data_IF_619038016428
#
_entry.id   IF_619038016428
#
_cell.length_a   1.000
_cell.length_b   1.000
_cell.length_c   1.000
_cell.angle_alpha   90.00
_cell.angle_beta   90.00
_cell.angle_gamma   90.00
#
_symmetry.space_group_name_H-M   'P 1'
#
loop_
_entity.id
_entity.type
_entity.pdbx_description
1 polymer ?
#
# COMPACT_ATOMS: atom_id res chain seq x y z
N UNK A 1 29.39 -25.18 -1.75
CA UNK A 1 29.39 -24.49 -1.00
C UNK A 1 28.12 -24.58 -0.26
N UNK A 2 27.90 -24.24 0.61
CA UNK A 2 26.29 -23.69 1.23
C UNK A 2 26.38 -22.18 1.06
N UNK A 3 26.02 -21.00 0.72
CA UNK A 3 26.04 -19.64 0.40
C UNK A 3 24.96 -19.17 1.59
N UNK A 4 24.00 -19.77 2.38
CA UNK A 4 22.98 -19.41 3.14
C UNK A 4 23.67 -18.56 3.95
N UNK A 5 24.78 -18.18 4.74
CA UNK A 5 24.85 -17.19 5.52
C UNK A 5 26.14 -15.95 4.87
N UNK A 6 26.59 -15.95 3.62
CA UNK A 6 26.53 -15.00 3.04
C UNK A 6 25.48 -14.30 2.34
N UNK A 7 24.12 -15.41 2.36
CA UNK A 7 23.75 -14.56 1.21
C UNK A 7 22.14 -13.56 2.69
N UNK A 8 22.29 -14.40 3.62
CA UNK A 8 21.79 -13.58 4.75
C UNK A 8 22.42 -12.23 5.46
N UNK A 9 23.43 -12.17 4.80
CA UNK A 9 24.83 -10.70 5.17
C UNK A 9 24.53 -10.08 4.29
N UNK A 10 23.94 -11.02 2.68
CA UNK A 10 24.00 -9.85 1.66
C UNK A 10 22.54 -9.29 2.05
N UNK A 11 20.85 -9.49 2.45
CA UNK A 11 20.23 -8.95 2.61
C UNK A 11 20.57 -8.06 4.07
N UNK A 12 20.96 -8.58 5.19
CA UNK A 12 21.22 -7.55 6.10
C UNK A 12 21.78 -6.36 5.73
N UNK A 13 23.35 -6.09 5.00
CA UNK A 13 24.00 -5.18 4.20
C UNK A 13 22.97 -4.55 3.71
N UNK A 14 21.97 -5.08 2.81
CA UNK A 14 21.08 -3.89 2.06
C UNK A 14 20.41 -3.46 3.35
N UNK A 15 19.41 -4.02 4.43
CA UNK A 15 18.61 -2.82 5.38
C UNK A 15 19.90 -2.08 5.88
N UNK A 16 20.64 -2.53 6.35
CA UNK A 16 21.99 -1.39 6.73
C UNK A 16 22.26 -0.33 6.01
N UNK A 17 22.45 -0.22 4.39
CA UNK A 17 22.58 0.49 3.59
C UNK A 17 21.10 1.90 3.69
N UNK A 18 20.18 1.05 4.43
CA UNK A 18 18.77 1.78 4.51
C UNK A 18 19.08 2.53 5.98
N UNK A 19 19.77 2.64 6.22
CA UNK A 19 20.03 3.70 7.61
C UNK A 19 20.63 5.17 7.35
N UNK A 20 19.79 5.96 7.56
CA UNK A 20 20.13 7.04 7.10
C UNK A 20 20.36 7.99 8.10
N UNK A 21 21.52 9.33 8.23
CA UNK A 21 21.34 10.67 9.05
C UNK A 21 19.49 11.05 8.99
N UNK A 22 19.41 10.85 10.84
CA UNK A 22 18.34 11.78 11.10
C UNK A 22 18.02 13.11 11.02
N UNK A 23 19.32 14.10 10.28
CA UNK A 23 18.14 15.12 9.54
C UNK A 23 17.85 15.16 8.12
N UNK A 24 17.78 13.71 7.34
CA UNK A 24 16.82 13.64 6.26
C UNK A 24 16.06 12.43 6.40
N UNK A 25 14.79 12.87 7.06
CA UNK A 25 13.66 12.63 7.31
C UNK A 25 12.80 12.90 6.43
N UNK A 26 12.48 11.68 5.03
CA UNK A 26 11.88 11.90 4.03
C UNK A 26 10.54 11.08 3.81
N UNK A 27 9.25 11.28 3.40
CA UNK A 27 8.27 10.55 2.98
C UNK A 27 8.19 10.32 1.40
N UNK A 28 8.05 8.88 1.13
CA UNK A 28 7.47 8.94 -0.11
C UNK A 28 6.18 8.50 -0.27
N UNK A 29 5.71 8.59 -1.45
CA UNK A 29 4.16 8.54 -1.65
C UNK A 29 3.92 7.97 -2.98
N UNK A 30 3.03 6.73 -2.72
CA UNK A 30 2.46 6.21 -3.74
C UNK A 30 0.48 6.49 -3.87
N UNK A 31 0.14 6.19 -4.85
CA UNK A 31 -1.30 6.34 -4.82
C UNK A 31 -1.58 5.76 -5.81
N UNK A 32 -2.31 4.54 -5.83
CA UNK A 32 -3.09 3.97 -7.01
C UNK A 32 -4.29 4.06 -7.37
N UNK A 33 -4.63 4.46 -8.93
CA UNK A 33 -6.00 4.81 -9.00
C UNK A 33 -6.76 4.14 -10.46
N UNK A 34 -8.34 3.88 -9.68
CA UNK A 34 -9.05 3.41 -11.12
C UNK A 34 -9.10 4.45 -11.98
N UNK A 35 -8.96 3.80 -13.60
CA UNK A 35 -9.39 5.09 -14.62
C UNK A 35 -10.79 4.28 -15.02
N UNK A 36 -11.33 4.94 -14.89
CA UNK A 36 -13.48 4.74 -15.17
C UNK A 36 -13.76 5.06 -16.02
N UNK A 37 -14.97 4.51 -17.08
CA UNK A 37 -15.44 5.20 -18.14
C UNK A 37 -16.83 6.06 -16.95
N UNK A 38 -16.32 7.61 -17.58
CA UNK A 38 -17.95 8.30 -16.73
C UNK A 38 -18.89 7.78 -16.92
N UNK A 39 -19.61 6.99 -18.10
CA UNK A 39 -20.93 6.98 -18.22
C UNK A 39 -21.52 5.15 -17.72
N UNK A 40 -20.14 4.63 -17.50
CA UNK A 40 -20.64 3.12 -17.08
C UNK A 40 -20.04 3.08 -15.57
N UNK A 41 -19.23 3.83 -15.15
CA UNK A 41 -18.16 3.72 -13.88
C UNK A 41 -17.44 2.23 -14.21
N UNK A 42 -17.52 1.73 -14.93
CA UNK A 42 -16.46 0.26 -15.27
C UNK A 42 -14.86 0.72 -15.09
N UNK A 43 -14.11 0.02 -14.50
CA UNK A 43 -12.72 0.12 -15.24
C UNK A 43 -12.07 -0.27 -16.58
N UNK A 44 -11.18 0.70 -17.23
CA UNK A 44 -10.62 1.06 -18.55
C UNK A 44 -10.13 -0.52 -18.55
N UNK A 45 -10.02 -1.00 -19.86
CA UNK A 45 -8.93 -2.48 -19.84
C UNK A 45 -7.82 -1.45 -20.45
N UNK A 46 -6.43 -2.32 -20.22
CA UNK A 46 -5.51 -1.50 -20.73
C UNK A 46 -5.29 -1.89 -22.16
N UNK A 47 -6.36 -2.71 -22.83
CA UNK A 47 -5.96 -3.33 -24.16
C UNK A 47 -6.54 -2.09 -24.78
N UNK A 48 -6.72 -2.16 -26.73
CA UNK A 48 -7.55 -1.52 -27.16
C UNK A 48 -7.12 0.27 -28.23
N UNK A 49 -7.70 0.65 -28.68
CA UNK A 49 -7.42 1.72 -29.32
C UNK A 49 -7.60 3.22 -27.90
N UNK A 50 -8.57 2.41 -26.94
CA UNK A 50 -8.93 3.74 -25.95
C UNK A 50 -8.54 2.71 -24.67
N UNK A 51 -7.57 1.87 -24.41
CA UNK A 51 -7.00 1.32 -23.37
C UNK A 51 -6.20 2.12 -22.91
N UNK A 52 -5.83 1.72 -21.45
CA UNK A 52 -4.76 2.47 -20.68
C UNK A 52 -3.58 2.83 -21.30
N UNK A 53 -2.78 1.48 -22.20
CA UNK A 53 -1.82 1.94 -23.17
C UNK A 53 -1.83 3.11 -23.68
N UNK A 54 -3.12 3.14 -24.58
CA UNK A 54 -3.07 4.18 -25.50
C UNK A 54 -3.03 5.97 -24.75
N UNK A 55 -3.68 5.86 -23.68
CA UNK A 55 -3.50 7.12 -22.72
C UNK A 55 -2.44 7.40 -22.46
N UNK A 56 -1.67 6.15 -21.76
CA UNK A 56 0.35 6.45 -21.84
C UNK A 56 0.86 6.87 -22.59
N UNK A 57 0.65 6.52 -23.93
CA UNK A 57 1.01 6.55 -25.59
C UNK A 57 1.06 8.26 -25.68
N UNK A 58 -0.11 8.78 -25.48
CA UNK A 58 -0.41 9.87 -25.53
C UNK A 58 0.74 10.97 -24.75
N UNK A 59 0.65 10.43 -23.46
CA UNK A 59 1.18 11.39 -22.36
C UNK A 59 2.62 11.08 -22.63
N UNK A 60 3.01 10.47 -23.27
CA UNK A 60 4.38 9.46 -23.26
C UNK A 60 5.77 10.52 -23.59
N UNK A 61 5.63 11.93 -24.66
CA UNK A 61 6.61 12.70 -25.58
C UNK A 61 6.14 14.02 -23.58
N UNK A 62 5.47 13.63 -22.89
CA UNK A 62 5.84 14.79 -21.79
C UNK A 62 7.12 14.26 -20.62
N UNK A 63 7.05 12.86 -20.72
CA UNK A 63 7.97 12.28 -19.62
C UNK A 63 9.74 11.94 -20.34
N UNK A 64 10.66 12.57 -19.61
CA UNK A 64 11.37 11.65 -20.24
C UNK A 64 11.96 10.46 -20.36
N UNK A 65 11.26 9.56 -19.78
CA UNK A 65 11.66 8.27 -19.77
C UNK A 65 10.10 7.31 -20.07
N UNK A 66 10.08 5.86 -20.69
CA UNK A 66 9.31 5.27 -20.83
C UNK A 66 9.56 4.17 -19.90
N UNK A 67 8.88 3.30 -19.94
CA UNK A 67 8.98 1.62 -19.52
C UNK A 67 8.54 0.80 -20.34
N UNK A 68 8.82 -0.06 -21.32
CA UNK A 68 8.38 -1.26 -21.96
C UNK A 68 8.71 -2.61 -21.34
N UNK A 69 7.47 -3.55 -21.57
CA UNK A 69 7.49 -4.58 -21.79
C UNK A 69 7.42 -5.62 -22.95
N UNK A 70 8.42 -5.99 -23.82
CA UNK A 70 8.73 -5.65 -25.53
C UNK A 70 7.64 -4.83 -26.19
N UNK A 71 6.76 -4.94 -26.70
CA UNK A 71 6.23 -3.38 -27.56
C UNK A 71 5.12 -2.91 -26.60
N UNK A 72 4.95 -3.32 -25.29
CA UNK A 72 3.93 -2.94 -24.45
C UNK A 72 4.63 -1.88 -23.31
N UNK A 73 3.97 -0.60 -24.14
CA UNK A 73 4.23 0.54 -22.80
C UNK A 73 3.20 0.24 -21.27
N UNK A 74 4.50 0.15 -20.16
CA UNK A 74 3.61 -0.27 -18.76
C UNK A 74 4.20 1.11 -17.84
N UNK A 75 4.85 1.97 -17.99
CA UNK A 75 5.00 3.03 -17.47
C UNK A 75 5.83 4.63 -17.92
N UNK A 76 5.71 5.21 -17.03
CA UNK A 76 6.21 6.56 -17.52
C UNK A 76 7.12 7.09 -16.36
N UNK A 77 8.43 8.02 -16.24
CA UNK A 77 8.57 8.40 -15.24
C UNK A 77 9.63 9.60 -15.96
N UNK A 78 9.82 10.57 -14.40
CA UNK A 78 10.45 11.99 -14.81
C UNK A 78 11.40 11.64 -13.25
N UNK A 79 12.59 13.05 -13.25
CA UNK A 79 13.16 13.23 -12.00
C UNK A 79 12.31 13.25 -10.52
N UNK A 80 10.54 13.43 -10.55
CA UNK A 80 9.83 13.63 -9.38
C UNK A 80 9.15 12.44 -9.24
N UNK A 81 8.79 12.17 -10.04
CA UNK A 81 8.01 10.66 -9.95
C UNK A 81 7.61 9.65 -11.14
N UNK A 82 7.16 8.92 -11.04
CA UNK A 82 7.01 7.44 -11.86
C UNK A 82 5.16 7.02 -11.91
N UNK A 83 4.55 6.64 -13.13
CA UNK A 83 3.70 6.29 -13.34
C UNK A 83 3.70 5.26 -13.44
N UNK A 84 3.19 3.71 -13.06
CA UNK A 84 3.21 2.42 -13.14
C UNK A 84 1.72 1.84 -13.60
N UNK A 85 1.91 0.58 -13.65
CA UNK A 85 0.44 -0.29 -13.74
C UNK A 85 0.60 -1.00 -13.05
N UNK A 86 -0.59 -1.24 -12.40
CA UNK A 86 -1.24 -2.56 -11.43
C UNK A 86 -1.55 -3.56 -12.27
N UNK A 87 -1.95 -4.75 -11.76
CA UNK A 87 -2.29 -5.75 -12.66
C UNK A 87 -3.61 -5.64 -13.76
N UNK A 88 -4.23 -4.77 -13.21
CA UNK A 88 -5.67 -4.67 -14.20
C UNK A 88 -5.50 -3.43 -14.60
N UNK A 89 -4.79 -2.70 -14.74
CA UNK A 89 -4.07 -1.29 -15.01
C UNK A 89 -5.18 -0.29 -14.20
N UNK A 90 -4.56 -0.29 -12.93
CA UNK A 90 -5.00 0.82 -11.75
C UNK A 90 -3.60 1.75 -12.07
N UNK A 91 -3.86 2.35 -12.65
CA UNK A 91 -2.23 3.81 -12.72
C UNK A 91 -2.13 4.32 -11.40
N UNK A 92 -0.74 3.64 -10.60
CA UNK A 92 -0.44 4.11 -9.77
C UNK A 92 0.99 5.12 -9.90
N UNK A 93 0.95 6.07 -9.30
CA UNK A 93 1.57 7.53 -9.25
C UNK A 93 2.42 7.16 -7.76
N UNK A 94 4.06 7.40 -8.01
CA UNK A 94 5.12 6.88 -7.24
C UNK A 94 6.01 8.27 -6.99
N UNK A 95 5.57 8.67 -5.99
CA UNK A 95 6.25 10.21 -5.88
C UNK A 95 7.60 10.20 -4.86
N UNK A 96 8.77 10.74 -5.38
CA UNK A 96 10.09 10.33 -4.83
C UNK A 96 10.12 10.91 -4.24
N UNK A 97 10.79 10.58 -2.59
CA UNK A 97 10.44 11.40 -1.18
C UNK A 97 11.06 12.40 -1.17
N UNK A 98 10.27 13.20 -0.23
CA UNK A 98 10.26 14.08 0.14
C UNK A 98 10.26 14.82 1.45
N UNK A 99 11.01 15.62 1.96
CA UNK A 99 10.66 16.47 3.00
C UNK A 99 9.77 16.99 3.82
N UNK A 100 8.92 17.90 2.82
CA UNK A 100 7.52 18.25 2.64
C UNK A 100 6.65 17.97 2.14
N UNK A 101 5.10 18.03 2.94
CA UNK A 101 3.93 17.38 2.58
C UNK A 101 3.72 18.67 1.27
N UNK A 102 3.75 19.99 1.50
CA UNK A 102 3.79 20.72 0.40
C UNK A 102 4.28 20.28 -0.66
N UNK A 103 5.62 19.88 -0.80
CA UNK A 103 6.05 19.69 -2.62
C UNK A 103 5.58 18.04 -3.10
N UNK A 104 5.17 17.09 -1.84
CA UNK A 104 4.37 16.08 -2.38
C UNK A 104 2.84 16.32 -3.19
N UNK A 105 2.35 17.24 -1.95
CA UNK A 105 1.32 17.86 -2.84
C UNK A 105 1.31 18.69 -4.40
N UNK A 106 2.35 19.68 -4.22
CA UNK A 106 2.63 20.08 -5.90
C UNK A 106 2.80 19.16 -6.75
N UNK A 107 3.77 18.28 -6.55
CA UNK A 107 3.81 17.25 -7.41
C UNK A 107 2.53 16.08 -8.22
N UNK A 108 2.15 16.19 -6.90
CA UNK A 108 0.44 15.19 -7.04
C UNK A 108 -0.58 16.26 -7.58
N UNK A 109 -0.82 17.19 -7.66
CA UNK A 109 -1.09 18.26 -8.51
C UNK A 109 -1.11 18.43 -9.66
N UNK A 110 0.39 18.61 -10.12
CA UNK A 110 1.00 18.59 -11.67
C UNK A 110 0.24 17.63 -12.02
N UNK A 111 0.80 15.93 -11.58
CA UNK A 111 0.46 14.70 -12.48
C UNK A 111 -1.28 14.94 -12.78
N UNK A 112 -2.41 15.44 -11.78
CA UNK A 112 -3.81 15.07 -12.07
C UNK A 112 -3.58 16.51 -13.24
N UNK A 113 -3.37 17.47 -13.70
CA UNK A 113 -3.27 18.44 -14.32
C UNK A 113 -2.79 18.03 -15.95
N UNK A 114 -1.69 17.37 -15.59
CA UNK A 114 -1.19 16.88 -16.76
C UNK A 114 -2.28 15.12 -17.53
N UNK A 115 -2.64 14.54 -16.52
CA UNK A 115 -3.62 13.16 -17.18
C UNK A 115 -5.17 13.58 -17.57
N UNK A 116 -5.79 14.43 -16.66
CA UNK A 116 -7.42 14.90 -16.53
C UNK A 116 -7.47 15.39 -18.12
N UNK A 117 -7.22 16.44 -18.85
CA UNK A 117 -7.46 16.69 -19.82
C UNK A 117 -7.44 15.43 -21.00
N UNK A 118 -6.19 14.53 -20.89
CA UNK A 118 -6.59 13.20 -21.71
C UNK A 118 -7.46 12.02 -21.41
N UNK A 119 -7.65 12.11 -20.16
CA UNK A 119 -8.88 10.93 -19.80
C UNK A 119 -10.01 11.57 -20.15
N UNK A 120 -9.79 13.02 -19.99
CA UNK A 120 -11.56 13.72 -20.75
C UNK A 120 -11.68 13.33 -21.98
N UNK A 121 -10.66 13.65 -22.62
CA UNK A 121 -11.01 13.52 -24.08
C UNK A 121 -11.36 11.97 -25.01
N UNK A 122 -11.13 11.11 -23.83
CA UNK A 122 -11.46 9.33 -23.25
C UNK A 122 -12.79 9.18 -23.20
N UNK A 123 -13.59 9.92 -22.44
CA UNK A 123 -14.72 10.35 -21.95
C UNK A 123 -14.62 9.33 -20.39
N UNK A 124 -13.33 9.73 -19.84
CA UNK A 124 -12.73 8.75 -18.26
C UNK A 124 -12.20 9.63 -17.92
N UNK A 125 -12.10 9.48 -16.24
CA UNK A 125 -11.86 9.93 -15.22
C UNK A 125 -10.81 8.92 -14.22
N UNK A 126 -10.20 9.60 -13.60
CA UNK A 126 -9.53 8.75 -11.80
C UNK A 126 -10.34 8.73 -11.03
N UNK A 127 -10.85 7.99 -10.24
CA UNK A 127 -11.44 7.06 -8.88
C UNK A 127 -10.25 6.94 -8.03
N UNK A 128 -9.88 7.03 -6.89
CA UNK A 128 -9.72 6.60 -5.38
C UNK A 128 -10.49 5.94 -4.52
N UNK A 129 -10.54 4.83 -4.29
CA UNK A 129 -10.84 3.88 -3.47
C UNK A 129 -10.24 2.74 -3.34
N UNK A 130 -10.68 2.24 -2.43
CA UNK A 130 -9.74 0.64 -1.30
C UNK A 130 -10.35 -0.05 -2.26
N UNK A 131 -10.99 -0.24 -3.56
CA UNK A 131 -11.66 -1.11 -4.28
C UNK A 131 -12.47 -1.14 -5.19
N UNK A 132 -11.99 -1.32 -6.56
CA UNK A 132 -13.60 -0.94 -7.86
C UNK A 132 -14.42 -0.98 -7.50
N UNK A 133 -15.11 -0.09 -7.21
CA UNK A 133 -16.84 -0.11 -7.69
C UNK A 133 -17.66 -0.49 -8.03
N UNK A 134 -17.58 -1.02 -9.77
CA UNK A 134 -18.46 -1.50 -10.30
C UNK A 134 -18.10 -2.92 -11.15
N UNK A 135 -16.79 -3.04 -11.56
CA UNK A 135 -16.26 -3.97 -12.51
C UNK A 135 -16.00 -5.43 -11.03
N UNK A 136 -16.49 -6.29 -11.65
CA UNK A 136 -15.86 -7.64 -11.16
C UNK A 136 -14.27 -7.94 -11.49
N UNK A 137 -13.70 -8.44 -10.79
CA UNK A 137 -12.40 -8.68 -10.72
C UNK A 137 -12.05 -9.70 -11.67
N UNK A 138 -13.41 -10.65 -11.76
CA UNK A 138 -13.26 -12.13 -12.50
C UNK A 138 -13.77 -11.02 -14.20
N UNK A 139 -13.60 -10.11 -14.56
CA UNK A 139 -14.20 -9.63 -15.95
C UNK A 139 -12.99 -8.66 -16.07
N UNK A 140 -11.93 -8.22 -15.21
CA UNK A 140 -10.69 -7.28 -15.47
C UNK A 140 -9.32 -8.27 -16.02
N UNK A 141 -9.00 -7.95 -17.28
CA UNK A 141 -7.97 -8.79 -18.17
C UNK A 141 -6.68 -8.24 -16.89
N UNK A 142 -5.68 -8.70 -16.93
CA UNK A 142 -4.58 -8.69 -16.94
C UNK A 142 -3.72 -7.88 -17.76
N UNK A 143 -3.04 -7.02 -16.96
CA UNK A 143 -1.82 -6.13 -18.36
C UNK A 143 -0.80 -7.30 -19.06
N UNK A 144 0.01 -6.72 -19.73
CA UNK A 144 0.92 -7.97 -20.26
C UNK A 144 2.32 -7.98 -19.24
N UNK A 145 2.07 -7.99 -18.56
CA UNK A 145 3.58 -7.67 -17.26
C UNK A 145 3.52 -9.49 -17.19
N UNK A 146 4.73 -10.04 -17.16
CA UNK A 146 4.94 -11.47 -17.34
C UNK A 146 4.85 -11.66 -15.73
N UNK A 147 5.47 -11.01 -14.70
CA UNK A 147 5.34 -11.19 -13.16
C UNK A 147 3.78 -11.34 -12.55
N UNK A 148 2.76 -10.40 -13.20
CA UNK A 148 1.68 -10.79 -12.97
C UNK A 148 1.05 -11.99 -13.37
N UNK A 149 1.00 -12.46 -14.54
CA UNK A 149 0.76 -13.73 -15.22
C UNK A 149 1.42 -15.20 -14.28
N UNK A 150 2.35 -15.14 -13.35
CA UNK A 150 2.85 -15.97 -12.72
C UNK A 150 2.30 -15.82 -11.18
N UNK A 151 2.03 -14.23 -10.70
CA UNK A 151 1.30 -14.08 -9.48
C UNK A 151 -0.17 -14.41 -9.59
N UNK A 152 -0.99 -14.31 -10.57
CA UNK A 152 -2.18 -14.62 -10.96
C UNK A 152 -2.42 -15.97 -10.85
N UNK A 153 -2.10 -16.63 -11.83
CA UNK A 153 -1.54 -18.17 -11.57
C UNK A 153 -1.45 -18.91 -10.11
N UNK A 154 0.01 -18.11 -9.05
CA UNK A 154 0.13 -18.72 -7.84
C UNK A 154 -1.26 -18.31 -6.98
N UNK A 155 -1.84 -17.09 -6.82
CA UNK A 155 -2.79 -16.37 -6.10
C UNK A 155 -4.09 -17.24 -5.90
N UNK A 156 -3.89 -18.59 -7.06
CA UNK A 156 -5.54 -19.04 -7.49
C UNK A 156 -5.79 -20.22 -6.32
N UNK A 157 -4.38 -20.65 -5.80
CA UNK A 157 -4.46 -21.27 -5.18
C UNK A 157 -3.71 -21.53 -3.65
N UNK A 158 -3.72 -20.32 -3.13
CA UNK A 158 -2.85 -19.86 -2.12
C UNK A 158 -3.92 -19.02 -1.07
N UNK A 159 -5.47 -18.97 -1.39
CA UNK A 159 -6.23 -18.14 -0.85
C UNK A 159 -7.46 -18.36 -1.32
N UNK A 160 -8.58 -17.92 -1.19
CA UNK A 160 -9.83 -17.05 -1.99
C UNK A 160 -9.62 -16.06 -2.45
N UNK A 161 -9.15 -15.03 -2.04
CA UNK A 161 -9.27 -13.80 -2.05
C UNK A 161 -8.30 -13.01 -3.37
N UNK A 162 -7.06 -14.00 -3.83
CA UNK A 162 -6.05 -13.83 -5.35
C UNK A 162 -6.59 -12.88 -5.95
N UNK A 163 -7.48 -12.96 -6.97
CA UNK A 163 -8.24 -12.57 -7.80
C UNK A 163 -8.51 -11.31 -7.43
N UNK A 164 -9.17 -10.89 -6.53
CA UNK A 164 -9.76 -9.54 -5.98
C UNK A 164 -8.68 -9.14 -5.44
N UNK A 165 -7.68 -9.69 -4.67
CA UNK A 165 -6.44 -8.56 -4.28
C UNK A 165 -5.47 -8.05 -5.47
N UNK A 166 -5.59 -9.00 -6.96
CA UNK A 166 -4.86 -8.28 -7.82
C UNK A 166 -5.30 -6.89 -8.19
N UNK A 167 -6.85 -7.85 -8.78
CA UNK A 167 -7.78 -6.79 -9.95
C UNK A 167 -8.17 -5.52 -9.66
N UNK A 168 -8.99 -5.97 -8.40
CA UNK A 168 -9.49 -5.15 -7.83
C UNK A 168 -9.13 -4.13 -6.42
N UNK A 169 -8.21 -4.32 -5.90
CA UNK A 169 -7.97 -3.26 -4.68
C UNK A 169 -7.10 -2.15 -5.22
N UNK A 170 -6.94 -1.58 -4.50
CA UNK A 170 -6.35 -0.37 -4.78
C UNK A 170 -5.81 0.67 -3.31
N UNK A 171 -4.09 0.99 -3.37
CA UNK A 171 -3.93 1.78 -2.25
C UNK A 171 -3.32 2.98 -2.12
N UNK A 172 -3.13 3.65 -0.71
CA UNK A 172 -2.12 4.64 -0.62
C UNK A 172 -1.34 4.25 0.17
N UNK A 173 0.58 4.27 -0.27
CA UNK A 173 1.56 3.45 0.35
C UNK A 173 2.27 4.79 0.66
N UNK A 174 2.77 4.97 1.76
CA UNK A 174 3.79 5.69 2.80
C UNK A 174 5.38 5.18 2.71
N UNK A 175 6.38 5.78 2.10
CA UNK A 175 7.75 4.83 2.61
C UNK A 175 8.04 6.50 3.39
N UNK A 176 8.98 5.84 4.81
CA UNK A 176 9.38 6.39 5.41
C UNK A 176 10.81 6.21 5.96
N UNK A 177 11.97 6.88 5.98
CA UNK A 177 12.86 6.56 6.48
C UNK A 177 13.49 5.82 8.14
N UNK A 178 14.13 5.04 7.95
CA UNK A 178 15.07 4.70 9.55
C UNK A 178 16.82 5.16 9.78
N UNK A 179 16.95 5.16 10.58
CA UNK A 179 18.57 5.39 11.01
C UNK A 179 19.44 4.72 11.73
N UNK A 180 18.37 3.64 12.28
CA UNK A 180 19.39 2.55 12.77
C UNK A 180 18.15 1.43 12.45
N UNK A 181 19.05 0.18 12.69
CA UNK A 181 18.21 -1.05 13.77
C UNK A 181 16.71 -1.51 14.11
N UNK A 182 17.56 -0.46 15.46
CA UNK A 182 16.63 0.10 16.38
C UNK A 182 15.77 0.73 15.82
N UNK A 183 15.73 1.89 15.48
CA UNK A 183 14.68 2.62 15.03
C UNK A 183 13.53 1.73 14.00
N UNK A 184 14.16 1.25 13.05
CA UNK A 184 13.73 0.69 12.35
C UNK A 184 12.70 -0.30 12.73
N UNK A 185 12.96 -1.51 13.89
CA UNK A 185 12.24 -2.14 14.52
C UNK A 185 11.14 -1.79 15.55
N UNK A 186 11.30 -0.50 15.71
CA UNK A 186 10.70 0.39 16.73
C UNK A 186 9.26 0.68 15.57
N UNK A 187 9.74 1.81 14.44
CA UNK A 187 8.88 1.92 13.53
C UNK A 187 8.15 0.73 13.08
N UNK A 188 8.53 0.06 12.68
CA UNK A 188 7.62 -1.28 12.10
C UNK A 188 6.52 -1.58 13.66
N UNK A 189 7.00 -1.86 14.82
CA UNK A 189 5.88 -2.34 16.18
C UNK A 189 5.16 -1.06 15.91
N UNK A 190 5.06 0.17 15.89
CA UNK A 190 4.66 1.50 16.07
C UNK A 190 3.61 1.05 14.79
N UNK A 191 4.20 0.48 13.60
CA UNK A 191 3.02 0.69 12.45
C UNK A 191 2.23 -0.42 12.54
N UNK A 192 2.75 -1.41 12.88
CA UNK A 192 1.74 -2.23 12.90
C UNK A 192 0.68 -1.91 14.38
N UNK A 193 0.90 -1.70 15.55
CA UNK A 193 0.18 -1.36 16.54
C UNK A 193 -1.14 -0.03 16.01
N UNK A 194 -0.24 1.05 15.38
CA UNK A 194 -1.36 1.75 14.41
C UNK A 194 -2.02 1.56 13.67
N UNK A 195 -2.08 0.45 12.85
CA UNK A 195 -2.70 -1.08 11.48
C UNK A 195 -4.05 -0.42 11.79
N UNK A 196 -4.84 -1.31 13.04
CA UNK A 196 -6.35 -0.63 13.08
C UNK A 196 -6.72 0.37 13.26
N UNK A 197 -6.45 1.69 13.63
CA UNK A 197 -6.43 2.86 13.22
C UNK A 197 -6.36 3.67 11.88
N UNK A 198 -4.94 2.99 11.39
CA UNK A 198 -4.76 3.67 10.21
C UNK A 198 -6.01 3.42 9.33
N UNK A 199 -6.30 1.46 9.15
CA UNK A 199 -6.80 1.30 8.44
C UNK A 199 -8.34 1.73 8.27
N UNK A 200 -8.80 2.16 9.30
CA UNK A 200 -10.01 2.61 10.02
C UNK A 200 -10.07 3.86 9.32
N UNK A 201 -9.71 4.86 9.87
CA UNK A 201 -9.09 6.30 9.20
C UNK A 201 -8.99 6.03 7.93
N UNK A 202 -8.78 5.27 6.99
CA UNK A 202 -8.34 5.20 5.53
C UNK A 202 -9.18 4.45 4.66
N UNK A 203 -10.25 3.65 5.40
CA UNK A 203 -11.39 2.88 4.85
C UNK A 203 -12.16 3.54 3.80
N UNK A 204 -11.84 3.62 2.58
CA UNK A 204 -12.44 3.95 1.36
C UNK A 204 -13.07 3.28 0.56
N UNK A 205 -13.72 2.22 1.33
CA UNK A 205 -14.42 0.89 0.35
C UNK A 205 -16.02 0.63 0.39
N UNK A 206 -16.69 1.99 0.34
CA UNK A 206 -18.36 1.62 0.29
C UNK A 206 -19.27 0.68 -0.01
N UNK A 207 -18.29 0.70 -1.68
CA UNK A 207 -18.66 -0.44 -2.79
C UNK A 207 -18.05 -1.26 -2.95
N UNK A 208 -18.82 -2.56 -3.31
CA UNK A 208 -17.89 -3.71 -3.76
C UNK A 208 -18.78 -4.43 -4.72
N UNK A 209 -17.83 -4.33 -6.12
CA UNK A 209 -18.82 -4.78 -7.12
C UNK A 209 -19.86 -4.60 -8.07
N UNK A 210 -20.14 -3.19 -7.37
CA UNK A 210 -21.76 -2.79 -7.95
C UNK A 210 -22.48 -3.05 -6.63
N UNK A 211 -22.00 -3.49 -5.46
CA UNK A 211 -23.13 -3.25 -4.22
C UNK A 211 -22.44 -3.31 -3.09
N UNK A 212 -23.25 -2.66 -2.44
CA UNK A 212 -22.99 -2.18 -1.09
C UNK A 212 -22.09 -2.62 -0.12
N UNK A 213 -20.59 -2.64 0.19
CA UNK A 213 -19.89 -3.41 0.54
C UNK A 213 -20.46 -4.10 2.22
N UNK A 214 -20.40 -5.00 2.25
CA UNK A 214 -20.71 -6.08 3.48
C UNK A 214 -20.08 -5.65 5.07
N UNK A 215 -19.18 -4.57 4.83
CA UNK A 215 -18.17 -4.81 6.23
C UNK A 215 -17.86 -3.39 6.09
N UNK A 216 -16.48 -3.10 7.03
CA UNK A 216 -15.66 -1.99 6.86
C UNK A 216 -14.29 -3.00 6.74
N UNK A 217 -13.21 -2.14 5.89
CA UNK A 217 -12.05 -2.77 5.96
C UNK A 217 -12.42 -3.81 5.09
N UNK A 218 -12.77 -3.22 3.88
CA UNK A 218 -13.11 -4.52 2.45
C UNK A 218 -11.28 -4.98 2.56
N UNK A 219 -10.86 -4.52 1.89
CA UNK A 219 -9.37 -4.22 1.03
C UNK A 219 -8.79 -4.77 2.53
N UNK A 220 -8.55 -5.06 3.40
CA UNK A 220 -7.63 -5.47 4.80
C UNK A 220 -8.64 -7.39 5.01
N UNK A 221 -9.80 -7.31 4.53
CA UNK A 221 -10.57 -8.85 4.56
C UNK A 221 -10.47 -9.35 3.29
N UNK A 222 -9.77 -8.63 2.17
CA UNK A 222 -9.28 -9.65 1.09
C UNK A 222 -7.81 -9.89 1.17
N UNK A 223 -7.02 -9.12 1.88
CA UNK A 223 -5.89 -9.51 1.81
C UNK A 223 -5.45 -10.45 3.09
N UNK A 224 -5.96 -10.32 4.07
CA UNK A 224 -5.71 -11.64 4.81
C UNK A 224 -6.75 -13.26 4.40
N UNK A 225 -7.36 -12.93 3.00
CA UNK A 225 -7.19 -14.52 2.42
C UNK A 225 -6.77 -14.59 1.10
N UNK A 226 -5.18 -13.92 1.03
CA UNK A 226 -4.48 -14.19 -0.36
C UNK A 226 -3.70 -15.19 -0.03
N UNK A 227 -2.84 -14.67 1.20
CA UNK A 227 -1.48 -15.96 0.85
C UNK A 227 -0.57 -15.32 2.96
N UNK A 228 -1.27 -16.45 3.66
CA UNK A 228 -0.51 -16.21 5.03
C UNK A 228 0.61 -16.03 5.75
N UNK A 229 0.83 -16.58 4.37
CA UNK A 229 2.95 -17.09 4.20
C UNK A 229 3.96 -15.47 4.24
N UNK A 230 3.33 -14.59 3.47
CA UNK A 230 3.50 -12.89 3.15
C UNK A 230 2.85 -12.31 3.39
N UNK A 231 1.61 -11.90 3.37
CA UNK A 231 0.69 -11.13 3.91
C UNK A 231 0.36 -10.48 5.07
N UNK A 232 0.03 -9.46 5.94
CA UNK A 232 -0.43 -9.08 7.02
C UNK A 232 0.96 -8.83 7.70
N UNK A 233 1.15 -9.42 9.26
CA UNK A 233 1.50 -9.27 10.28
C UNK A 233 3.01 -9.82 9.98
N UNK A 234 4.28 -9.46 10.62
CA UNK A 234 5.84 -9.51 10.41
C UNK A 234 5.89 -10.84 10.95
N UNK A 235 6.39 -12.06 10.85
CA UNK A 235 6.39 -13.45 11.77
C UNK A 235 7.43 -12.60 12.81
N UNK A 236 6.80 -13.38 14.16
CA UNK A 236 8.15 -13.07 15.05
C UNK A 236 8.78 -11.43 15.24
N UNK A 237 7.62 -10.58 14.57
CA UNK A 237 8.21 -8.64 14.99
C UNK A 237 8.03 -8.36 16.44
N UNK A 238 7.32 -8.82 16.88
CA UNK A 238 6.81 -8.82 18.54
C UNK A 238 8.04 -9.53 19.38
N UNK A 239 8.45 -10.22 19.17
CA UNK A 239 9.74 -11.33 19.57
C UNK A 239 10.89 -10.02 20.39
N UNK A 240 11.05 -10.96 21.59
CA UNK A 240 12.56 -10.30 21.82
C UNK A 240 13.65 -10.53 20.88
N UNK A 241 14.34 -9.56 20.52
CA UNK A 241 15.66 -9.70 20.07
C UNK A 241 15.48 -9.65 18.15
N UNK A 242 14.22 -9.18 17.75
CA UNK A 242 13.71 -8.93 16.48
C UNK A 242 14.27 -7.58 15.72
N UNK A 243 15.30 -8.45 14.47
CA UNK A 243 15.67 -6.98 13.83
C UNK A 243 15.79 -7.74 12.90
N UNK A 244 17.31 -7.04 12.03
CA UNK A 244 17.65 -7.08 10.85
C UNK A 244 17.18 -8.74 9.80
N UNK A 245 18.42 -9.60 11.04
CA UNK A 245 18.67 -10.82 11.05
C UNK A 245 17.44 -11.77 10.77
N UNK A 246 16.55 -11.63 11.58
CA UNK A 246 14.88 -12.08 11.61
C UNK A 246 14.57 -11.62 10.52
N UNK A 247 14.40 -10.70 10.49
CA UNK A 247 13.55 -10.37 8.68
C UNK A 247 13.99 -10.72 7.30
N UNK A 248 15.92 -11.10 7.50
CA UNK A 248 16.43 -12.18 6.24
C UNK A 248 15.77 -13.20 6.28
N UNK A 249 15.98 -13.87 7.82
CA UNK A 249 15.64 -14.56 7.51
C UNK A 249 14.31 -15.57 7.31
N UNK A 250 13.23 -14.63 8.06
CA UNK A 250 11.93 -15.27 6.60
C UNK A 250 11.84 -14.66 5.83
N UNK A 251 12.60 -13.55 4.73
CA UNK A 251 12.87 -13.72 3.77
C UNK A 251 13.60 -14.69 3.52
N UNK A 252 14.08 -15.54 3.48
CA UNK A 252 15.53 -16.67 2.76
C UNK A 252 14.18 -17.55 3.21
N UNK A 253 13.64 -18.20 4.07
CA UNK A 253 12.34 -18.96 3.88
C UNK A 253 11.16 -18.96 3.55
N UNK A 254 10.89 -17.82 3.07
CA UNK A 254 9.68 -17.62 1.91
C UNK A 254 9.84 -18.25 0.77
N UNK A 255 8.59 -19.03 0.47
CA UNK A 255 8.24 -19.81 -1.11
C UNK A 255 8.14 -18.59 -2.14
N UNK A 256 9.44 -18.49 -3.36
CA UNK A 256 9.07 -17.46 -3.89
C UNK A 256 7.96 -17.70 -5.22
N UNK A 257 7.30 -17.21 -5.56
CA UNK A 257 6.44 -16.89 -6.47
C UNK A 257 7.05 -17.66 -8.09
N UNK A 258 7.67 -17.05 -8.48
CA UNK A 258 9.01 -16.98 -9.54
C UNK A 258 9.99 -16.49 -9.09
N UNK A 259 11.02 -17.03 -9.83
CA UNK A 259 11.86 -16.73 -10.10
C UNK A 259 12.96 -16.06 -11.78
N UNK A 260 13.30 -14.58 -12.28
CA UNK A 260 13.31 -14.28 -13.24
C UNK A 260 15.03 -14.96 -13.56
N UNK A 261 15.05 -15.56 -15.03
CA UNK A 261 15.79 -16.67 -15.68
C UNK A 261 16.73 -15.41 -16.71
N UNK A 262 17.91 -16.10 -16.75
CA UNK A 262 19.12 -15.50 -17.80
C UNK A 262 18.27 -15.20 -19.15
N UNK A 263 17.96 -14.07 -19.66
CA UNK A 263 16.85 -14.34 -21.18
C UNK A 263 15.52 -13.99 -21.12
N UNK A 264 15.19 -13.48 -19.57
CA UNK A 264 13.75 -12.63 -19.41
C UNK A 264 12.24 -13.20 -19.38
N UNK A 265 13.02 -14.66 -19.15
CA UNK A 265 11.37 -15.32 -18.90
C UNK A 265 11.47 -15.87 -17.75
N UNK A 266 10.43 -15.70 -16.99
CA UNK A 266 10.36 -15.39 -15.69
C UNK A 266 9.90 -17.30 -15.33
N UNK A 267 10.61 -18.30 -14.69
CA UNK A 267 10.42 -19.53 -14.12
C UNK A 267 9.79 -19.77 -12.88
N UNK A 268 8.00 -20.04 -13.11
CA UNK A 268 7.91 -20.57 -11.86
C UNK A 268 8.11 -21.62 -10.92
N UNK A 269 8.08 -20.96 -9.60
CA UNK A 269 8.99 -22.03 -8.43
C UNK A 269 7.99 -21.78 -7.36
N UNK A 270 6.94 -22.94 -7.41
CA UNK A 270 6.27 -23.29 -6.34
C UNK A 270 7.09 -24.21 -5.40
N UNK A 271 6.70 -23.58 -3.82
CA UNK A 271 7.23 -24.33 -2.41
C UNK A 271 8.61 -24.48 -2.85
N UNK A 272 9.40 -23.55 -3.64
CA UNK A 272 10.95 -23.23 -3.51
C UNK A 272 11.38 -21.99 -2.67
N UNK A 273 12.06 -22.15 -1.20
CA UNK A 273 12.64 -21.06 -1.08
C UNK A 273 13.54 -20.08 -1.82
N UNK A 274 13.70 -19.11 -1.45
CA UNK A 274 15.00 -18.16 -1.48
C UNK A 274 16.30 -18.95 -1.45
N UNK A 275 16.38 -19.28 -0.38
CA UNK A 275 17.23 -20.29 0.25
C UNK A 275 17.63 -21.37 -0.44
N UNK A 276 16.58 -22.72 -1.01
CA UNK A 276 16.77 -23.75 -1.91
C UNK A 276 17.13 -22.97 -3.44
N UNK A 277 17.02 -22.23 -3.51
CA UNK A 277 17.49 -21.78 -4.96
C UNK A 277 18.43 -21.28 -4.97
N UNK A 278 18.99 -20.28 -3.97
CA UNK A 278 20.05 -19.50 -4.23
C UNK A 278 21.31 -20.10 -3.07
N UNK A 279 21.02 -21.56 -2.83
CA UNK A 279 22.04 -21.86 -1.89
C UNK A 279 23.59 -22.30 -2.37
N UNK A 280 24.02 -22.47 -3.84
CA UNK A 280 24.68 -22.58 -4.31
C UNK A 280 25.69 -21.35 -4.99
N UNK A 281 24.86 -20.43 -4.51
CA UNK A 281 25.89 -18.62 -5.25
C UNK A 281 25.30 -17.16 -4.11
N UNK A 282 26.01 -16.61 -4.39
CA UNK A 282 25.57 -15.50 -3.93
C UNK A 282 24.99 -14.65 -4.50
N UNK A 283 23.80 -14.42 -3.34
CA UNK A 283 22.86 -12.81 -3.86
C UNK A 283 23.10 -12.03 -4.63
N UNK A 284 22.95 -11.63 -6.00
CA UNK A 284 23.16 -10.62 -6.77
C UNK A 284 22.24 -9.43 -6.20
N UNK A 285 22.70 -7.86 -6.12
CA UNK A 285 21.63 -7.31 -5.86
C UNK A 285 19.98 -6.80 -6.13
N UNK A 286 19.99 -7.24 -7.82
CA UNK A 286 18.80 -7.84 -8.37
C UNK A 286 17.52 -9.11 -7.54
N UNK A 287 18.47 -10.02 -7.72
CA UNK A 287 18.06 -10.69 -6.40
C UNK A 287 17.45 -10.65 -5.28
N UNK A 288 18.02 -9.74 -4.50
CA UNK A 288 18.03 -9.35 -3.14
C UNK A 288 16.85 -8.92 -3.21
N UNK A 289 16.26 -7.77 -4.63
CA UNK A 289 15.82 -6.98 -4.52
C UNK A 289 14.12 -7.50 -5.32
N UNK A 290 14.26 -8.72 -5.71
CA UNK A 290 13.44 -9.57 -6.45
C UNK A 290 12.75 -10.53 -5.07
N UNK A 291 13.79 -10.87 -4.44
CA UNK A 291 13.16 -11.94 -2.71
C UNK A 291 12.16 -10.43 -1.87
N UNK A 292 12.78 -9.63 -1.91
CA UNK A 292 11.67 -8.41 -1.05
C UNK A 292 10.44 -7.84 -1.94
N UNK A 293 10.81 -8.18 -3.16
CA UNK A 293 9.34 -7.80 -4.37
C UNK A 293 8.18 -9.42 -3.73
N UNK A 294 8.40 -10.02 -2.97
CA UNK A 294 7.11 -11.51 -3.06
C UNK A 294 6.93 -11.33 -1.70
N UNK A 295 7.33 -10.57 -1.19
CA UNK A 295 6.57 -10.16 0.47
C UNK A 295 5.51 -8.87 0.37
N UNK A 296 3.90 -9.42 0.80
CA UNK A 296 2.92 -8.03 0.52
C UNK A 296 2.69 -8.23 2.53
N UNK A 297 3.35 -7.76 2.99
CA UNK A 297 3.45 -7.37 4.57
C UNK A 297 2.81 -6.34 4.72
N UNK A 298 2.10 -5.90 5.46
CA UNK A 298 1.50 -4.74 6.10
C UNK A 298 2.36 -3.50 5.79
N UNK A 299 3.43 -3.52 6.45
CA UNK A 299 4.65 -2.63 6.63
C UNK A 299 5.96 -3.75 6.36
N UNK A 300 6.28 -3.46 5.07
CA UNK A 300 7.67 -3.73 4.57
C UNK A 300 8.75 -3.29 4.35
N UNK A 301 9.90 -3.89 5.06
CA UNK A 301 11.06 -3.05 5.28
C UNK A 301 11.81 -3.60 3.88
N UNK A 302 12.50 -2.55 3.05
CA UNK A 302 13.49 -2.01 2.44
C UNK A 302 14.62 -1.39 2.67
N UNK A 303 14.96 -0.31 2.08
CA UNK A 303 15.89 0.54 2.45
C UNK A 303 15.47 1.53 3.03
N UNK A 304 14.18 1.44 3.34
CA UNK A 304 12.61 2.14 3.97
C UNK A 304 11.99 0.97 4.54
N UNK A 305 11.12 2.06 5.28
CA UNK A 305 9.77 0.91 5.68
C UNK A 305 8.90 1.55 4.79
N UNK A 306 8.02 0.87 4.28
CA UNK A 306 6.48 0.85 3.49
C UNK A 306 5.49 0.44 4.45
N UNK A 307 4.81 1.35 4.45
CA UNK A 307 3.08 1.02 4.96
C UNK A 307 2.42 1.29 4.45
N UNK A 308 1.70 -0.11 4.26
CA UNK A 308 0.67 -1.02 2.65
C UNK A 308 -0.95 -0.47 2.97
N UNK A 309 -1.27 -0.60 4.30
CA UNK A 309 -2.37 -0.74 4.65
C UNK A 309 -3.79 0.24 4.36
N UNK A 310 -3.38 1.03 4.27
CA UNK A 310 -4.35 2.35 3.89
C UNK A 310 -4.89 2.09 2.57
N UNK A 311 -5.89 1.91 2.24
CA UNK A 311 -7.16 2.58 1.05
C UNK A 311 -6.09 3.78 -0.21
N UNK A 312 -6.66 3.20 -1.09
CA UNK A 312 -6.31 4.44 -1.99
C UNK A 312 -7.46 5.13 -1.56
N UNK A 313 -7.76 6.45 -1.49
CA UNK A 313 -8.63 7.27 -1.09
C UNK A 313 -8.54 8.98 -2.06
N UNK A 314 -9.75 9.71 -1.68
CA UNK A 314 -9.42 11.14 -2.19
C UNK A 314 -8.06 11.98 -1.65
N UNK A 315 -7.53 12.80 -2.57
CA UNK A 315 -6.13 13.47 -2.28
C UNK A 315 -6.02 13.84 -0.94
N UNK A 316 -7.29 14.43 -0.76
CA UNK A 316 -7.21 15.52 0.69
C UNK A 316 -6.85 14.33 1.77
N UNK A 317 -7.46 13.29 1.69
CA UNK A 317 -7.05 11.92 2.75
C UNK A 317 -5.86 11.43 2.87
N UNK A 318 -5.30 11.66 2.04
CA UNK A 318 -4.36 10.86 1.36
C UNK A 318 -2.90 12.28 2.07
N UNK A 319 -3.47 13.87 2.18
CA UNK A 319 -2.73 14.45 2.69
C UNK A 319 -3.07 14.31 4.61
N UNK A 320 -3.63 14.04 4.59
CA UNK A 320 -4.35 13.76 6.15
C UNK A 320 -3.53 12.50 6.36
N UNK A 321 -3.49 11.51 5.48
CA UNK A 321 -2.43 10.55 6.23
C UNK A 321 -0.90 10.50 6.20
N UNK A 322 -0.55 11.20 5.19
CA UNK A 322 1.04 11.78 5.05
C UNK A 322 1.34 12.26 6.51
N UNK A 323 0.00 13.28 7.17
CA UNK A 323 0.27 13.98 8.01
C UNK A 323 0.52 13.84 9.20
N UNK A 324 -0.45 12.46 9.02
CA UNK A 324 -0.41 11.84 10.45
C UNK A 324 0.76 10.92 10.31
N UNK A 325 1.73 9.88 9.53
CA UNK A 325 2.97 9.78 9.30
C UNK A 325 3.41 10.33 10.26
N UNK A 326 3.80 11.95 9.37
CA UNK A 326 5.12 12.85 10.02
C UNK A 326 4.93 13.07 11.70
N UNK A 327 3.75 13.26 12.00
CA UNK A 327 3.47 13.74 13.07
C UNK A 327 3.32 12.93 14.31
N UNK A 328 3.67 11.27 13.85
CA UNK A 328 4.12 10.33 14.75
C UNK A 328 5.24 9.66 14.65
N UNK A 329 5.81 9.25 13.04
CA UNK A 329 7.05 8.57 13.24
C UNK A 329 7.94 9.13 12.82
N UNK A 330 8.10 10.55 13.00
CA UNK A 330 9.03 11.86 13.11
C UNK A 330 9.56 12.17 13.97
N UNK A 331 8.81 11.82 15.43
CA UNK A 331 8.95 12.42 17.11
C UNK A 331 8.96 10.89 18.00
N UNK A 332 10.15 11.04 18.77
CA UNK A 332 10.28 9.99 19.65
C UNK A 332 9.64 10.02 20.49
N UNK A 333 8.94 10.73 21.01
CA UNK A 333 7.88 10.54 22.00
C UNK A 333 6.31 10.12 21.79
N UNK A 334 6.11 10.47 20.45
CA UNK A 334 4.93 9.76 20.04
C UNK A 334 5.07 8.49 19.91
N UNK A 335 6.53 8.08 19.13
CA UNK A 335 6.62 6.36 18.99
C UNK A 335 7.06 5.70 20.47
N UNK A 336 7.60 6.18 21.36
CA UNK A 336 7.48 6.06 22.91
C UNK A 336 6.21 5.62 23.61
N UNK A 337 5.54 6.90 22.88
CA UNK A 337 4.16 6.40 24.01
C UNK A 337 3.25 5.35 23.03
N UNK A 338 3.57 5.12 21.47
CA UNK A 338 2.50 4.13 21.12
C UNK A 338 3.00 2.75 21.43
N UNK A 339 4.78 2.86 21.34
CA UNK A 339 5.33 1.61 22.16
C UNK A 339 4.85 0.68 23.94
N UNK A 340 4.39 1.90 24.41
CA UNK A 340 4.27 1.97 25.81
C UNK A 340 3.34 0.95 25.95
N UNK A 341 2.29 0.52 25.08
CA UNK A 341 1.11 -0.39 25.28
C UNK A 341 1.72 -2.02 24.59
N UNK A 342 1.09 -2.86 25.79
CA UNK A 342 1.44 -3.88 26.01
C UNK A 342 0.72 -4.90 24.75
N UNK A 343 0.92 -4.54 23.32
CA UNK A 343 0.27 -4.89 22.75
C UNK A 343 1.11 -5.87 21.47
N UNK A 344 0.50 -6.44 20.93
CA UNK A 344 1.15 -8.22 20.12
C UNK A 344 0.44 -8.33 18.75
N UNK A 345 0.75 -9.31 18.22
CA UNK A 345 0.08 -9.46 17.12
C UNK A 345 -1.63 -10.01 17.40
N UNK A 346 -1.92 -10.56 18.66
CA UNK A 346 -3.20 -11.37 18.85
C UNK A 346 -3.86 -9.93 18.81
N UNK A 347 -3.59 -9.13 19.58
CA UNK A 347 -4.09 -7.71 20.14
C UNK A 347 -4.34 -6.96 18.96
N UNK A 348 -3.92 -6.84 17.66
CA UNK A 348 -4.04 -6.17 16.59
C UNK A 348 -5.10 -7.21 15.59
N UNK A 349 -4.91 -8.14 15.87
CA UNK A 349 -5.45 -9.17 14.88
C UNK A 349 -7.18 -9.17 15.49
N UNK A 350 -7.18 -9.02 16.79
CA UNK A 350 -8.67 -8.94 17.28
C UNK A 350 -9.07 -6.99 17.49
N UNK A 351 -8.36 -6.18 17.43
CA UNK A 351 -8.56 -4.88 16.80
C UNK A 351 -9.54 -4.82 15.65
N UNK A 352 -8.75 -5.37 14.07
CA UNK A 352 -9.33 -5.63 13.42
C UNK A 352 -10.55 -6.69 13.00
N UNK A 353 -10.43 -7.59 13.70
CA UNK A 353 -11.69 -8.18 13.66
C UNK A 353 -13.39 -7.23 14.38
N UNK A 354 -12.55 -6.94 15.04
CA UNK A 354 -14.15 -6.14 15.95
C UNK A 354 -14.65 -4.60 15.21
N UNK A 355 -13.51 -4.08 14.30
CA UNK A 355 -13.35 -3.05 12.96
C UNK A 355 -13.79 -3.28 12.06
N UNK A 356 -13.59 -4.87 11.57
CA UNK A 356 -14.14 -5.26 10.22
C UNK A 356 -15.93 -5.03 10.36
N UNK A 357 -16.22 -5.61 11.68
CA UNK A 357 -17.43 -6.17 11.58
C UNK A 357 -18.20 -4.99 12.45
N UNK A 358 -17.65 -4.02 12.80
CA UNK A 358 -18.47 -2.63 13.47
C UNK A 358 -17.63 -1.18 13.21
N UNK A 359 -17.02 -1.28 12.16
CA UNK A 359 -16.21 -0.04 11.73
C UNK A 359 -16.13 1.02 13.06
N UNK A 360 -16.39 2.09 13.27
CA UNK A 360 -16.18 3.26 14.76
C UNK A 360 -17.05 2.88 15.60
N UNK A 361 -18.12 1.48 15.29
CA UNK A 361 -18.58 1.47 16.51
C UNK A 361 -17.56 0.06 17.56
N UNK A 362 -16.92 -0.39 16.88
CA UNK A 362 -16.14 -1.28 17.56
C UNK A 362 -14.89 -0.74 18.53
N UNK A 363 -14.23 -1.65 18.54
CA UNK A 363 -12.98 -1.60 19.65
C UNK A 363 -11.55 -1.63 19.12
N UNK A 364 -10.19 -0.99 19.82
CA UNK A 364 -9.34 -1.09 19.52
C UNK A 364 -8.57 -1.14 20.90
N UNK A 365 -7.62 -2.20 21.31
CA UNK A 365 -7.60 -2.02 22.09
C UNK A 365 -8.22 -1.99 23.95
N UNK A 366 -9.80 -2.62 23.58
CA UNK A 366 -10.31 -1.92 24.84
C UNK A 366 -10.97 -1.00 25.09
N UNK A 367 -10.33 0.02 24.22
CA UNK A 367 -10.79 0.94 23.57
C UNK A 367 -12.18 1.93 22.41
N UNK A 368 -13.24 2.36 22.93
CA UNK A 368 -13.93 2.77 21.47
C UNK A 368 -12.99 3.26 20.37
N UNK A 369 -13.39 2.38 18.99
CA UNK A 369 -12.28 2.85 17.91
C UNK A 369 -12.28 4.61 17.58
N UNK A 370 -13.33 4.83 17.82
CA UNK A 370 -13.33 6.26 17.62
C UNK A 370 -12.81 7.42 18.82
N UNK A 371 -13.01 6.74 19.94
CA UNK A 371 -11.95 7.66 20.62
C UNK A 371 -10.21 7.32 20.80
N UNK A 372 -9.87 6.00 19.92
CA UNK A 372 -8.69 5.77 19.78
C UNK A 372 -8.29 6.26 18.55
N UNK A 373 -8.89 6.24 17.73
CA UNK A 373 -8.23 7.43 16.85
C UNK A 373 -8.44 8.82 16.71
N UNK A 374 -9.22 9.47 17.82
CA UNK A 374 -9.33 10.70 18.19
C UNK A 374 -8.17 10.88 18.81
N UNK A 375 -7.22 10.06 19.51
CA UNK A 375 -6.13 9.79 20.55
C UNK A 375 -4.99 10.31 19.70
N UNK A 376 -5.00 9.16 18.52
CA UNK A 376 -3.79 8.94 17.84
C UNK A 376 -3.85 10.72 16.52
N UNK A 377 -4.57 10.95 16.02
CA UNK A 377 -4.66 12.31 15.31
C UNK A 377 -4.46 13.32 16.34
N UNK A 378 -5.22 13.23 17.16
CA UNK A 378 -4.46 14.65 18.47
C UNK A 378 -2.60 14.40 18.35
N UNK A 379 -2.49 12.97 18.80
CA UNK A 379 -0.93 12.59 18.70
C UNK A 379 -0.13 13.23 17.66
N UNK A 380 -0.50 13.00 16.65
CA UNK A 380 0.32 13.34 15.53
C UNK A 380 0.14 14.75 15.30
N UNK A 381 -1.42 15.44 15.45
CA UNK A 381 -1.13 17.45 15.13
C UNK A 381 -0.24 17.65 16.37
N UNK A 382 0.01 17.28 17.61
CA UNK A 382 0.64 17.65 18.33
C UNK A 382 2.02 18.09 18.31
N UNK A 383 2.60 17.34 17.07
CA UNK A 383 4.21 17.56 16.68
C UNK A 383 4.20 18.17 15.50
N UNK A 384 3.15 18.47 14.60
CA UNK A 384 2.62 19.07 13.12
C UNK A 384 2.97 20.37 13.37
N UNK A 385 3.60 21.24 12.24
CA UNK A 385 3.01 22.98 12.09
C UNK A 385 1.55 22.80 11.79
N UNK A 386 1.40 24.16 12.36
CA UNK A 386 0.06 24.75 11.96
C UNK A 386 -0.31 24.10 10.69
N UNK A 387 0.45 24.73 9.44
CA UNK A 387 -0.12 24.78 8.06
C UNK A 387 -0.46 22.82 7.68
N UNK A 388 0.19 22.16 8.56
CA UNK A 388 0.46 20.52 8.15
C UNK A 388 -0.99 19.90 9.15
N UNK A 389 -1.23 20.89 10.35
CA UNK A 389 -2.05 20.16 11.19
C UNK A 389 -3.59 20.70 10.21
N UNK A 390 -3.69 21.34 9.81
CA UNK A 390 -5.01 21.87 8.92
C UNK A 390 -5.40 20.66 7.94
N UNK A 391 -3.92 19.97 7.59
CA UNK A 391 -4.17 18.50 6.65
C UNK A 391 -4.92 17.59 7.18
N UNK A 392 -5.08 17.58 8.41
CA UNK A 392 -5.79 16.26 9.81
C UNK A 392 -7.39 16.15 9.34
N UNK A 393 -7.70 17.63 8.97
CA UNK A 393 -9.16 17.90 9.32
C UNK A 393 -10.05 16.60 8.56
N UNK A 394 -10.09 16.18 7.26
CA UNK A 394 -10.93 15.16 6.85
C UNK A 394 -10.69 13.93 7.69
N UNK A 395 -9.41 13.31 8.47
CA UNK A 395 -9.80 12.09 9.54
C UNK A 395 -10.53 12.65 10.80
N UNK A 396 -10.35 13.85 11.12
CA UNK A 396 -11.34 14.78 12.38
C UNK A 396 -12.66 14.93 12.20
N UNK A 397 -12.98 14.92 10.88
CA UNK A 397 -14.73 14.87 10.70
C UNK A 397 -15.01 13.52 10.39
N UNK A 398 -14.41 12.68 9.79
CA UNK A 398 -14.91 11.43 10.19
C UNK A 398 -15.13 10.85 11.04
N UNK A 399 -13.71 10.94 12.28
CA UNK A 399 -14.22 10.47 13.31
C UNK A 399 -15.64 11.26 13.73
N UNK A 400 -16.14 12.20 13.78
CA UNK A 400 -16.79 12.94 14.33
C UNK A 400 -18.47 12.37 13.47
N UNK A 401 -18.41 12.89 12.32
CA UNK A 401 -19.43 11.85 11.87
C UNK A 401 -19.78 10.64 12.02
N UNK A 402 -18.74 9.52 12.27
CA UNK A 402 -19.20 8.62 12.50
C UNK A 402 -19.11 8.05 13.99
N UNK A 403 -18.87 8.97 14.86
CA UNK A 403 -19.16 8.87 16.80
C UNK A 403 -20.31 9.33 16.93
N UNK A 404 -20.94 9.98 16.00
CA UNK A 404 -22.25 10.47 17.01
C UNK A 404 -23.39 9.68 16.12
N UNK A 405 -22.94 9.26 14.84
CA UNK A 405 -24.07 8.11 14.63
C UNK A 405 -24.14 6.77 14.97
N UNK A 406 -24.73 6.85 16.47
CA UNK A 406 -25.41 5.23 16.55
C UNK A 406 -26.16 4.79 16.19
N UNK A 407 -26.60 5.03 15.11
CA UNK A 407 -27.62 4.41 13.76
C UNK A 407 -26.76 4.15 12.59
N UNK A 408 -27.25 2.88 11.89
CA UNK A 408 -26.69 2.14 10.74
C UNK A 408 -27.92 3.17 9.86
N UNK A 409 -28.14 4.54 9.98
CA UNK A 409 -29.38 5.08 8.73
C UNK A 409 -28.19 5.80 7.80
N UNK A 410 -26.77 6.20 8.04
CA UNK A 410 -25.79 6.89 7.03
C UNK A 410 -25.58 5.88 6.09
N UNK A 411 -25.61 4.64 5.90
CA UNK A 411 -25.06 3.83 5.19
C UNK A 411 -26.00 4.00 3.16
N UNK A 412 -27.31 4.15 4.18
CA UNK A 412 -28.32 3.86 3.42
C UNK A 412 -28.25 5.45 2.15
N UNK A 413 -28.15 6.70 2.47
CA UNK A 413 -28.57 7.29 2.15
C UNK A 413 -27.45 8.11 1.26
N UNK A 414 -26.45 7.37 1.23
CA UNK A 414 -25.30 8.22 0.21
C UNK A 414 -25.92 7.25 -1.23
N UNK A 415 -26.65 8.32 -1.70
CA UNK A 415 -26.41 8.03 -3.31
C UNK A 415 -25.32 7.34 -3.93
N UNK A 416 -25.29 6.10 -4.89
CA UNK A 416 -24.12 5.44 -5.52
C UNK A 416 -23.71 6.73 -6.53
N UNK A 417 -24.47 7.57 -6.71
CA UNK A 417 -23.61 8.88 -7.99
C UNK A 417 -22.60 9.80 -6.92
N UNK A 418 -23.22 9.89 -5.88
CA UNK A 418 -22.29 11.44 -4.89
C UNK A 418 -20.91 10.15 -4.62
N UNK A 419 -20.59 9.08 -4.76
CA UNK A 419 -19.26 8.72 -4.74
C UNK A 419 -18.57 8.60 -5.97
N UNK A 420 -19.21 9.30 -7.05
CA UNK A 420 -18.19 9.26 -8.21
C UNK A 420 -17.88 10.76 -8.32
N UNK A 421 -18.21 11.56 -7.48
CA UNK A 421 -17.76 13.39 -8.00
C UNK A 421 -17.03 14.08 -6.93
N UNK A 422 -15.69 13.27 -6.35
CA UNK A 422 -14.73 13.99 -5.76
C UNK A 422 -13.45 12.87 -6.45
#
# INVERSE_FOLDING_TARGET
MNYYEENLSRLIRHFERGCKMDCFRKLGLEVEHFIVDKSTGKSVSYYGERGVEAILREMEGQYPHSYYEGDHLLGLYNSDYSLSLEPAAQLEISVNPRGEISHIRQIYRHFISQITPVLESYGYRLVTRGYQPVSRAAELPLIPKKRYACMDDYFKTSGSRGLHMMRGTASAQISIDYFSEEDCVRKMRAAYILGPAIKLLTDCTPVFEGQPAKGHLTRTAIWRDVDPKRCGICPGLFSEGFGFRSYAEYLMRLPLIFVPEAGGQDSYVRDRTAADIWKEEALSPGQVEHILSMTFLDVRLKHYLELRAADSMPFSHVCAYLALVKGIFFHEDALARILAAPVGEKEILAAEDSLMEKGFAGEIYGMPAAEYCRMVVRMAKSHLRPDEQALLQPMEQMIEENSESGTAAIKEKRNLTQYYEE
#
